data_IF_885534926091
#
_entry.id   IF_885534926091
#
_cell.length_a   1.000
_cell.length_b   1.000
_cell.length_c   1.000
_cell.angle_alpha   90.00
_cell.angle_beta   90.00
_cell.angle_gamma   90.00
#
_symmetry.space_group_name_H-M   'P 1'
#
loop_
_entity.id
_entity.type
_entity.pdbx_description
1 polymer ?
#
# COMPACT_ATOMS: atom_id res chain seq x y z
N UNK A 1 -5.19 0.90 -20.07
CA UNK A 1 -5.84 0.78 -19.69
C UNK A 1 -6.78 0.52 -19.08
N UNK A 2 -7.32 0.46 -19.11
CA UNK A 2 -8.18 0.34 -18.91
C UNK A 2 -9.07 0.90 -18.65
N UNK A 3 -9.15 1.35 -18.53
CA UNK A 3 -10.74 1.68 -18.23
C UNK A 3 -10.71 1.91 -17.50
N UNK A 4 -10.86 0.92 -16.72
CA UNK A 4 -11.89 0.69 -16.61
C UNK A 4 -12.29 1.51 -15.48
N UNK A 5 -13.89 1.26 -15.73
CA UNK A 5 -14.83 2.38 -14.86
C UNK A 5 -14.77 1.21 -13.75
N UNK A 6 -14.78 0.10 -13.70
CA UNK A 6 -14.89 -0.73 -13.09
C UNK A 6 -14.25 -1.34 -11.68
N UNK A 7 -14.74 -0.54 -10.51
CA UNK A 7 -13.95 -1.13 -9.50
C UNK A 7 -13.83 -2.61 -9.19
N UNK A 8 -12.05 -2.92 -9.12
CA UNK A 8 -11.80 -4.26 -8.83
C UNK A 8 -11.83 -4.52 -7.20
N UNK A 9 -12.17 -5.86 -7.03
CA UNK A 9 -12.14 -5.88 -5.69
C UNK A 9 -10.52 -6.34 -4.88
N UNK A 10 -10.49 -6.35 -4.01
CA UNK A 10 -8.81 -6.40 -3.30
C UNK A 10 -8.24 -7.79 -3.99
N UNK A 11 -9.03 -8.95 -3.85
CA UNK A 11 -8.40 -9.92 -4.62
C UNK A 11 -7.90 -10.12 -5.78
N UNK A 12 -8.72 -9.58 -7.14
CA UNK A 12 -8.81 -9.44 -7.84
C UNK A 12 -7.49 -8.16 -8.39
N UNK A 13 -7.21 -7.05 -7.76
CA UNK A 13 -6.29 -6.07 -8.18
C UNK A 13 -4.55 -7.37 -7.53
N UNK A 14 -5.08 -7.68 -6.14
CA UNK A 14 -3.49 -8.42 -5.90
C UNK A 14 -3.53 -9.28 -6.82
N UNK A 15 -4.18 -10.04 -7.35
CA UNK A 15 -4.26 -11.10 -8.36
C UNK A 15 -3.63 -10.64 -9.87
N UNK A 16 -3.42 -9.28 -10.06
CA UNK A 16 -3.23 -8.90 -11.00
C UNK A 16 -1.70 -8.78 -11.13
N UNK A 17 -1.41 -7.88 -9.84
CA UNK A 17 -0.08 -7.50 -9.21
C UNK A 17 0.72 -8.53 -9.11
N UNK A 18 0.30 -10.12 -8.65
CA UNK A 18 1.44 -10.94 -8.60
C UNK A 18 1.29 -11.53 -9.92
N UNK A 19 0.67 -11.18 -11.08
CA UNK A 19 0.66 -11.56 -12.61
C UNK A 19 1.56 -11.02 -12.87
N UNK A 20 2.01 -9.68 -13.01
CA UNK A 20 2.28 -8.87 -13.75
C UNK A 20 4.20 -8.72 -13.16
N UNK A 21 3.90 -8.97 -11.27
CA UNK A 21 5.40 -8.98 -11.09
C UNK A 21 6.48 -10.65 -11.62
N UNK A 22 5.57 -11.66 -11.65
CA UNK A 22 5.58 -13.07 -11.64
C UNK A 22 6.44 -13.29 -13.28
N UNK A 23 6.07 -12.32 -14.05
CA UNK A 23 6.20 -12.11 -15.44
C UNK A 23 7.79 -11.99 -15.65
N UNK A 24 8.16 -11.05 -14.39
CA UNK A 24 9.64 -10.76 -14.72
C UNK A 24 10.74 -11.45 -13.69
N UNK A 25 11.20 -12.75 -14.78
CA UNK A 25 12.20 -13.16 -13.65
C UNK A 25 13.32 -12.37 -12.74
N UNK A 26 13.99 -11.15 -13.81
CA UNK A 26 14.77 -11.10 -13.03
C UNK A 26 14.34 -10.21 -11.86
N UNK A 27 14.87 -10.33 -10.52
CA UNK A 27 14.21 -9.38 -9.41
C UNK A 27 14.82 -8.13 -9.91
N UNK A 28 16.19 -7.40 -10.59
CA UNK A 28 16.71 -6.35 -11.04
C UNK A 28 15.39 -5.69 -11.55
N UNK A 29 14.93 -6.41 -12.27
CA UNK A 29 13.47 -5.68 -13.15
C UNK A 29 12.47 -5.63 -12.30
N UNK A 30 12.22 -6.22 -11.01
CA UNK A 30 11.21 -6.07 -10.00
C UNK A 30 11.02 -4.85 -8.99
N UNK A 31 12.42 -4.69 -9.06
CA UNK A 31 13.35 -3.77 -8.06
C UNK A 31 12.79 -2.40 -8.78
N UNK A 32 13.12 -2.56 -10.13
CA UNK A 32 12.92 -1.33 -11.19
C UNK A 32 11.63 -1.04 -11.52
N UNK A 33 10.34 -1.98 -11.42
CA UNK A 33 9.42 -1.55 -11.69
C UNK A 33 8.47 -1.26 -9.79
N UNK A 34 9.18 -1.12 -8.96
CA UNK A 34 9.10 -0.50 -7.60
C UNK A 34 9.34 0.69 -7.94
N UNK A 35 10.71 1.08 -8.24
CA UNK A 35 10.95 2.70 -8.29
C UNK A 35 10.17 3.31 -9.20
N UNK A 36 9.87 2.76 -10.66
CA UNK A 36 8.51 3.15 -11.44
C UNK A 36 7.17 3.70 -10.85
N UNK A 37 6.56 2.89 -10.00
CA UNK A 37 5.67 2.82 -9.66
C UNK A 37 5.12 3.77 -8.27
N UNK A 38 6.62 3.81 -7.39
CA UNK A 38 6.77 5.03 -6.88
C UNK A 38 6.73 6.40 -7.56
N UNK A 39 7.79 6.22 -8.42
CA UNK A 39 7.69 7.57 -9.39
C UNK A 39 6.37 8.39 -9.83
N UNK A 40 5.59 6.95 -9.97
CA UNK A 40 4.00 7.65 -11.13
C UNK A 40 3.07 7.84 -9.45
N UNK A 41 3.23 7.49 -8.41
CA UNK A 41 2.35 7.91 -6.87
C UNK A 41 2.43 9.85 -6.82
N UNK A 42 1.60 10.78 -7.13
CA UNK A 42 1.64 11.33 -6.36
C UNK A 42 2.01 11.80 -5.00
N UNK A 43 3.30 12.85 -5.10
CA UNK A 43 3.53 12.74 -3.52
C UNK A 43 2.39 13.46 -2.54
N UNK A 44 3.27 13.55 -1.64
CA UNK A 44 2.03 13.99 -0.44
C UNK A 44 2.78 15.39 -0.12
N UNK A 45 1.57 15.91 0.00
CA UNK A 45 2.25 17.73 0.62
C UNK A 45 3.10 17.86 1.77
N UNK A 46 3.84 18.71 1.65
CA UNK A 46 4.69 18.65 3.03
C UNK A 46 3.78 19.01 4.24
N UNK A 47 2.69 19.67 4.38
CA UNK A 47 1.79 19.53 5.64
C UNK A 47 1.12 18.39 5.82
N UNK A 48 0.91 17.72 4.92
CA UNK A 48 0.61 16.24 5.83
C UNK A 48 1.82 15.37 6.26
N UNK A 49 3.07 16.04 5.68
CA UNK A 49 4.20 15.42 5.81
C UNK A 49 4.64 15.56 7.72
N UNK A 50 3.79 15.47 8.87
CA UNK A 50 3.97 15.59 10.35
C UNK A 50 4.43 14.20 11.02
N UNK A 51 4.77 14.61 11.86
CA UNK A 51 4.78 13.24 12.69
C UNK A 51 3.97 12.35 13.14
N UNK A 52 2.92 13.02 13.08
CA UNK A 52 1.06 12.46 13.42
C UNK A 52 1.15 11.27 12.07
N UNK A 53 0.97 11.64 11.08
CA UNK A 53 1.05 10.83 10.04
C UNK A 53 2.00 10.08 9.60
N UNK A 54 3.25 10.05 10.56
CA UNK A 54 5.01 9.46 10.42
C UNK A 54 4.37 7.59 11.45
N UNK A 55 4.54 6.86 9.71
CA UNK A 55 4.49 5.19 10.43
C UNK A 55 5.29 4.99 11.31
N UNK A 56 5.17 4.46 12.84
CA UNK A 56 6.18 3.61 13.52
C UNK A 56 6.68 2.63 13.24
N UNK A 57 7.89 2.29 13.67
CA UNK A 57 8.69 0.74 13.40
C UNK A 57 9.03 1.10 11.92
N UNK A 58 9.69 1.89 11.29
CA UNK A 58 10.07 2.22 10.01
C UNK A 58 11.17 2.76 9.94
N UNK A 59 12.19 2.34 9.35
CA UNK A 59 13.85 2.82 9.61
C UNK A 59 13.93 4.30 8.80
N UNK A 60 13.19 3.32 7.67
CA UNK A 60 12.80 4.83 6.36
C UNK A 60 11.42 5.59 7.12
N UNK A 61 11.51 7.24 6.74
CA UNK A 61 10.29 7.87 6.65
C UNK A 61 8.84 7.25 5.60
N UNK A 62 8.46 7.28 6.65
CA UNK A 62 6.85 6.88 5.73
C UNK A 62 5.47 7.64 6.49
N UNK A 63 4.83 8.44 5.80
CA UNK A 63 4.15 9.48 5.93
C UNK A 63 2.83 8.74 5.27
N UNK A 64 1.50 8.50 6.59
CA UNK A 64 0.14 7.93 5.52
C UNK A 64 -1.02 8.82 5.90
N UNK A 65 -1.74 8.86 5.65
CA UNK A 65 -3.13 10.33 5.69
C UNK A 65 -4.42 9.33 5.01
N UNK A 66 -5.38 9.30 6.15
CA UNK A 66 -6.65 8.47 5.32
C UNK A 66 -7.47 8.91 5.39
N UNK A 67 -8.92 8.85 4.41
CA UNK A 67 -9.73 9.83 4.14
C UNK A 67 -10.87 9.05 3.90
N UNK A 68 -12.26 9.19 4.36
CA UNK A 68 -12.98 8.33 4.07
C UNK A 68 -14.09 9.24 3.24
N UNK A 69 -14.50 8.67 2.11
CA UNK A 69 -15.48 9.19 1.07
C UNK A 69 -16.53 8.31 0.15
N UNK A 70 -17.63 8.53 0.86
CA UNK A 70 -18.77 7.39 0.20
C UNK A 70 -19.07 6.16 0.69
N UNK A 71 -17.97 5.98 2.06
CA UNK A 71 -18.37 4.87 2.87
C UNK A 71 -16.78 4.00 2.21
N UNK A 72 -15.67 4.44 1.51
CA UNK A 72 -14.98 4.35 1.10
C UNK A 72 -13.28 4.32 1.37
N UNK A 73 -12.61 4.38 1.48
CA UNK A 73 -10.98 4.74 2.19
C UNK A 73 -10.58 5.05 1.21
N UNK A 74 -9.55 6.23 0.86
CA UNK A 74 -8.60 6.59 0.35
C UNK A 74 -7.58 7.42 0.91
N UNK A 75 -6.22 6.33 0.82
CA UNK A 75 -5.02 6.57 1.52
C UNK A 75 -4.25 7.41 0.40
N UNK A 76 -3.40 8.20 1.21
CA UNK A 76 -2.36 8.48 0.42
C UNK A 76 -1.19 8.61 1.73
N UNK A 77 0.49 8.46 0.91
CA UNK A 77 1.24 8.30 1.71
C UNK A 77 2.37 8.91 0.76
N UNK A 78 3.51 8.92 1.22
CA UNK A 78 4.82 9.25 0.39
C UNK A 78 6.29 8.37 1.67
N UNK A 79 6.94 8.47 0.95
CA UNK A 79 8.00 7.79 1.99
C UNK A 79 9.83 8.76 1.39
N UNK A 80 10.47 8.61 1.88
CA UNK A 80 11.46 9.53 1.64
C UNK A 80 12.85 8.46 0.68
N UNK A 81 12.63 7.00 0.94
CA UNK A 81 13.32 5.90 0.18
C UNK A 81 12.20 5.21 -1.20
N UNK A 82 13.54 4.89 -2.37
CA UNK A 82 13.20 4.88 -3.25
C UNK A 82 12.07 3.72 -3.27
N UNK A 83 12.58 2.50 -3.26
CA UNK A 83 11.69 1.35 -2.77
C UNK A 83 10.88 1.53 -2.39
N UNK A 84 10.81 1.76 -0.78
CA UNK A 84 9.63 1.93 -0.10
C UNK A 84 8.39 2.71 -0.14
N UNK A 85 8.91 3.76 -1.25
CA UNK A 85 8.18 4.32 -2.23
C UNK A 85 7.40 3.70 -2.75
N UNK A 86 8.12 2.36 -4.13
CA UNK A 86 7.44 1.71 -4.42
C UNK A 86 6.69 0.76 -3.65
N UNK A 87 6.86 0.20 -2.58
CA UNK A 87 6.11 -0.63 -2.09
C UNK A 87 5.18 0.03 -1.37
N UNK A 88 4.68 1.42 -0.83
CA UNK A 88 3.67 2.29 -0.66
C UNK A 88 2.79 2.18 -1.74
N UNK A 89 2.92 2.47 -2.56
CA UNK A 89 2.11 2.29 -3.89
C UNK A 89 1.40 1.26 -4.23
N UNK A 90 2.16 0.13 -4.30
CA UNK A 90 1.77 -1.23 -4.39
C UNK A 90 0.35 -1.54 -3.73
N UNK A 91 0.83 -1.39 -2.09
CA UNK A 91 0.01 -2.04 -0.79
C UNK A 91 -1.39 -0.36 -1.04
N UNK A 92 -1.13 0.56 -1.62
CA UNK A 92 -2.21 1.52 -1.55
C UNK A 92 -3.07 1.52 -2.42
N UNK A 93 -2.78 1.09 -4.05
CA UNK A 93 -3.42 0.05 -5.39
C UNK A 93 -4.29 -0.71 -5.17
N UNK A 94 -3.46 -2.01 -4.10
CA UNK A 94 -4.55 -2.98 -3.29
C UNK A 94 -5.83 -2.44 -2.44
N UNK A 95 -5.38 -1.32 -2.03
CA UNK A 95 -6.68 -1.27 -0.85
C UNK A 95 -7.11 0.03 -0.79
N UNK A 96 -6.79 0.77 -1.68
CA UNK A 96 -7.45 2.17 -1.92
C UNK A 96 -9.31 1.94 -2.21
N UNK A 97 -10.09 2.85 -2.03
CA UNK A 97 -11.02 2.63 -2.37
C UNK A 97 -12.31 1.62 -1.88
N UNK A 98 -11.85 0.99 -1.66
CA UNK A 98 -12.80 -0.26 -0.65
C UNK A 98 -13.25 0.53 0.53
N UNK A 99 -14.09 -0.03 1.13
CA UNK A 99 -14.85 -0.75 2.67
C UNK A 99 -14.00 -0.61 3.24
N UNK A 100 -14.20 0.02 4.24
CA UNK A 100 -13.36 -0.18 5.91
C UNK A 100 -13.48 -1.84 6.11
N UNK A 101 -14.64 -2.62 5.98
CA UNK A 101 -14.64 -3.54 6.60
C UNK A 101 -13.70 -4.97 5.54
N UNK A 102 -13.66 -4.30 4.22
CA UNK A 102 -12.89 -5.13 3.18
C UNK A 102 -11.93 -5.19 3.33
N UNK A 103 -10.84 -4.08 3.93
CA UNK A 103 -9.80 -3.57 4.17
C UNK A 103 -9.44 -4.22 5.29
N UNK A 104 -10.48 -4.19 6.16
CA UNK A 104 -9.77 -5.11 7.49
C UNK A 104 -9.97 -6.42 7.53
N UNK A 105 -10.58 -7.16 6.84
CA UNK A 105 -10.46 -8.66 6.29
C UNK A 105 -9.70 -8.78 5.58
N UNK A 106 -8.92 -8.30 4.82
CA UNK A 106 -8.48 -8.60 3.36
C UNK A 106 -6.88 -9.10 3.83
N UNK A 107 -6.65 -10.36 3.52
CA UNK A 107 -5.33 -10.91 3.17
C UNK A 107 -4.37 -10.45 2.31
N UNK A 108 -3.35 -10.01 2.54
CA UNK A 108 -2.69 -9.19 1.75
C UNK A 108 -1.62 -10.20 1.33
N UNK A 109 -2.42 -11.33 0.65
CA UNK A 109 -1.28 -12.09 0.45
C UNK A 109 -0.45 -12.04 -0.75
N UNK A 110 -0.40 -11.19 -1.76
CA UNK A 110 0.27 -10.63 -2.75
C UNK A 110 1.93 -10.32 -2.65
N UNK A 111 1.93 -10.17 -0.96
CA UNK A 111 3.42 -10.08 -0.55
C UNK A 111 4.51 -11.14 -0.69
N UNK A 112 4.03 -12.30 -0.36
CA UNK A 112 4.53 -13.34 -0.09
C UNK A 112 4.70 -14.07 -1.61
N UNK A 113 3.50 -14.06 -2.54
CA UNK A 113 3.49 -14.26 -3.57
C UNK A 113 4.19 -13.84 -4.20
N UNK A 114 5.04 -12.62 -4.43
CA UNK A 114 5.63 -12.31 -5.35
C UNK A 114 7.21 -12.10 -4.69
N UNK A 115 7.04 -12.65 -3.31
CA UNK A 115 8.47 -12.78 -3.14
C UNK A 115 9.52 -11.64 -1.99
N UNK A 116 8.81 -10.74 -2.31
CA UNK A 116 8.99 -9.35 -1.14
C UNK A 116 9.86 -10.08 -0.04
N UNK A 117 8.97 -10.93 0.89
CA UNK A 117 9.32 -11.21 1.86
C UNK A 117 11.00 -11.41 1.98
N UNK A 118 10.79 -12.50 1.39
CA UNK A 118 12.35 -13.23 1.32
C UNK A 118 13.32 -11.97 0.30
N UNK A 119 13.23 -10.86 -0.02
CA UNK A 119 14.31 -10.41 -0.92
C UNK A 119 14.34 -8.77 -0.60
N UNK A 120 13.18 -8.73 0.16
CA UNK A 120 13.51 -7.45 1.07
C UNK A 120 14.83 -7.47 2.65
N UNK A 121 15.19 -6.72 3.04
CA UNK A 121 15.87 -6.38 3.69
C UNK A 121 15.27 -6.47 5.06
N UNK A 122 15.48 -6.79 6.20
CA UNK A 122 15.21 -7.17 7.40
C UNK A 122 14.10 -5.43 7.54
N UNK A 123 14.86 -5.18 7.38
CA UNK A 123 14.32 -3.31 7.86
C UNK A 123 13.05 -2.96 6.90
N UNK A 124 13.18 -3.03 6.10
CA UNK A 124 12.51 -2.77 4.92
C UNK A 124 11.32 -3.80 4.68
N UNK A 125 11.15 -5.18 5.65
CA UNK A 125 9.83 -6.21 5.88
C UNK A 125 9.28 -5.86 6.36
N UNK A 126 10.19 -5.72 7.80
CA UNK A 126 9.57 -4.73 8.73
C UNK A 126 8.70 -3.53 9.35
N UNK A 127 9.02 -2.81 7.66
CA UNK A 127 8.64 -1.51 7.28
C UNK A 127 7.29 -1.27 6.49
N UNK A 128 7.55 -2.79 5.60
CA UNK A 128 6.22 -2.84 4.90
C UNK A 128 5.01 -3.72 6.42
N UNK A 129 5.31 -4.20 6.79
CA UNK A 129 4.36 -4.69 8.05
C UNK A 129 4.08 -4.19 9.01
N UNK A 130 4.49 -3.29 9.21
CA UNK A 130 4.45 -1.38 10.14
C UNK A 130 3.29 -1.15 9.03
N UNK A 131 3.28 -0.92 7.96
CA UNK A 131 2.45 -0.15 7.08
C UNK A 131 1.26 -0.88 6.89
N UNK A 132 1.16 -1.71 6.81
CA UNK A 132 -0.01 -2.70 6.83
C UNK A 132 -0.88 -2.73 8.11
N UNK A 133 -0.30 -2.69 9.05
CA UNK A 133 -0.63 -2.98 10.05
C UNK A 133 -1.32 -1.70 10.40
N UNK A 134 -0.95 -0.82 9.85
CA UNK A 134 -1.12 0.63 10.31
C UNK A 134 -2.80 0.99 9.67
N UNK A 135 -2.52 0.49 8.17
CA UNK A 135 -3.64 0.41 7.37
C UNK A 135 -5.06 -0.30 7.73
N UNK A 136 -4.59 -1.44 8.55
CA UNK A 136 -5.60 -2.36 9.04
C UNK A 136 -6.40 -1.46 10.38
N UNK A 137 -6.16 -0.87 11.20
CA UNK A 137 -6.23 0.04 12.19
C UNK A 137 -7.01 1.42 11.93
N UNK A 138 -6.56 1.74 10.70
CA UNK A 138 -7.20 3.11 10.14
C UNK A 138 -8.51 2.60 9.56
N UNK A 139 -8.67 1.29 9.07
CA UNK A 139 -9.76 1.05 8.70
C UNK A 139 -10.99 0.29 9.69
N UNK A 140 -10.11 -0.13 10.90
CA UNK A 140 -11.06 -0.75 12.35
C UNK A 140 -11.72 0.21 12.85
N UNK A 141 -10.53 1.50 13.00
CA UNK A 141 -11.37 3.22 13.49
C UNK A 141 -12.16 3.63 12.60
N UNK A 142 -11.98 3.69 11.21
CA UNK A 142 -13.91 4.07 10.32
C UNK A 142 -14.59 3.27 10.70
N UNK A 143 -14.45 2.14 10.37
CA UNK A 143 -15.33 0.78 10.65
C UNK A 143 -16.33 0.76 11.72
N UNK A 144 -15.81 1.17 13.10
CA UNK A 144 -16.21 1.32 14.47
C UNK A 144 -17.13 2.76 14.17
N UNK A 145 -16.53 3.83 13.46
CA UNK A 145 -17.22 5.40 13.78
C UNK A 145 -18.07 5.30 12.65
N UNK A 146 -18.39 4.20 11.80
CA UNK A 146 -19.34 4.37 10.43
C UNK A 146 -20.74 3.63 11.10
N UNK A 147 -20.19 2.60 11.73
CA UNK A 147 -21.71 1.45 12.59
C UNK A 147 -21.72 2.17 13.95
N UNK A 148 -21.18 3.21 14.50
CA UNK A 148 -21.75 3.59 15.91
C UNK A 148 -22.39 4.73 15.58
#
# INVERSE_FOLDING_TARGET
YYTSHKLMTINETQDEIIEEFTALDDWMDRYQMLIDLGEEQAPLADADKTEQNLIDGCQSRVWIVCEEKDGKLHFRADSDALIVKGLVALVLQVVNDHRPDEIYAADLYFIERIGLRDHLSPTRSNGLLAMVKQIRMYALAFQSKMQG
#
